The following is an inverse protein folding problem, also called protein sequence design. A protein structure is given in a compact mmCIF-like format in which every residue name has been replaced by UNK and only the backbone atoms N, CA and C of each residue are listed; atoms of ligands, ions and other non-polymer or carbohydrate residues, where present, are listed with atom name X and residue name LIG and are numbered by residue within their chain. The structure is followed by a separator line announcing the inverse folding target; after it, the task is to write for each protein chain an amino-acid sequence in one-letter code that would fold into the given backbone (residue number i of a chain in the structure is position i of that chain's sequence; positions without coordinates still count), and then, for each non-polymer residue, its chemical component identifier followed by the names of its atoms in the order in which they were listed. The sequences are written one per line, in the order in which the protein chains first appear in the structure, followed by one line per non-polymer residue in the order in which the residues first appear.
data_IF_338877928048
#
_entry.id   IF_338877928048
#
_cell.length_a   1.000
_cell.length_b   1.000
_cell.length_c   1.000
_cell.angle_alpha   90.00
_cell.angle_beta   90.00
_cell.angle_gamma   90.00
#
_symmetry.space_group_name_H-M   'P 1'
#
loop_
_entity.id
_entity.type
_entity.pdbx_description
1 polymer ?
#
# COMPACT_ATOMS: atom_id res chain seq x y z
N UNK A 1 20.68 -4.36 31.28
CA UNK A 1 21.74 -4.04 31.13
C UNK A 1 20.99 -2.82 30.49
N UNK A 2 21.06 -1.60 31.14
CA UNK A 2 20.01 0.10 30.60
C UNK A 2 20.95 0.40 29.56
N UNK A 3 21.41 0.55 28.29
CA UNK A 3 21.97 1.55 27.87
C UNK A 3 21.34 3.05 27.83
N UNK A 4 22.05 4.18 29.11
CA UNK A 4 21.38 5.47 29.03
C UNK A 4 21.08 5.90 27.95
N UNK A 5 19.86 6.46 27.65
CA UNK A 5 19.63 7.37 25.93
C UNK A 5 19.30 5.85 25.24
N UNK A 6 18.75 5.16 25.37
CA UNK A 6 18.41 4.23 24.36
C UNK A 6 16.95 3.82 24.61
N UNK A 7 15.93 4.20 23.48
CA UNK A 7 14.29 3.99 24.19
C UNK A 7 13.97 2.60 22.77
N UNK A 8 13.40 1.52 23.02
CA UNK A 8 12.96 0.78 22.30
C UNK A 8 11.38 1.01 22.30
N UNK A 9 11.04 1.17 20.79
CA UNK A 9 9.69 1.80 20.51
C UNK A 9 9.37 1.08 19.47
N UNK A 10 8.17 0.16 19.98
CA UNK A 10 7.40 -0.99 19.10
C UNK A 10 7.23 -0.05 17.74
N UNK A 11 6.94 -0.45 16.79
CA UNK A 11 5.86 0.14 15.35
C UNK A 11 5.32 -1.14 14.75
N UNK A 12 4.37 -0.49 14.24
CA UNK A 12 3.93 -1.61 13.07
C UNK A 12 4.39 -1.86 12.00
N UNK A 13 4.35 -2.43 10.97
CA UNK A 13 4.92 -2.34 9.59
C UNK A 13 3.96 -3.21 8.72
N UNK A 14 3.84 -3.09 7.60
CA UNK A 14 2.84 -3.62 6.89
C UNK A 14 3.83 -4.18 5.93
N UNK A 15 2.74 -5.97 5.74
CA UNK A 15 3.47 -6.74 5.25
C UNK A 15 2.77 -7.56 4.25
N UNK A 16 3.12 -7.84 3.20
CA UNK A 16 2.46 -8.30 1.89
C UNK A 16 2.79 -9.72 2.21
N UNK A 17 1.91 -10.96 2.23
CA UNK A 17 2.46 -12.34 3.21
C UNK A 17 2.49 -12.80 1.72
N UNK A 18 1.76 -12.41 0.61
CA UNK A 18 1.71 -13.09 -0.82
C UNK A 18 3.04 -12.16 -1.61
N UNK A 19 3.85 -11.99 -1.17
CA UNK A 19 4.62 -10.81 -1.96
C UNK A 19 4.07 -10.16 -3.44
N UNK A 20 4.60 -10.45 -4.66
CA UNK A 20 4.20 -10.08 -5.43
C UNK A 20 2.85 -10.62 -5.98
N UNK A 21 2.08 -11.61 -5.32
CA UNK A 21 0.59 -12.04 -6.22
C UNK A 21 -0.19 -10.85 -5.30
N UNK A 22 -0.92 -10.32 -6.58
CA UNK A 22 -1.87 -9.34 -6.60
C UNK A 22 -1.33 -7.95 -6.59
N UNK A 23 -0.13 -7.13 -6.50
CA UNK A 23 0.50 -6.07 -6.11
C UNK A 23 -0.25 -4.87 -7.04
N UNK A 24 -0.49 -5.06 -8.04
CA UNK A 24 -1.28 -3.92 -9.08
C UNK A 24 -2.68 -3.72 -8.32
N UNK A 25 -3.53 -4.76 -7.36
CA UNK A 25 -4.74 -4.42 -6.84
C UNK A 25 -4.20 -4.13 -5.71
N UNK A 26 -3.44 -4.38 -4.97
CA UNK A 26 -3.46 -4.22 -3.34
C UNK A 26 -2.62 -2.71 -3.52
N UNK A 27 -1.72 -2.42 -4.20
CA UNK A 27 -0.79 -1.26 -4.05
C UNK A 27 0.22 -1.98 -3.04
N UNK A 28 1.01 -0.66 -2.63
CA UNK A 28 1.67 -0.41 -1.67
C UNK A 28 1.79 1.10 -0.64
N UNK A 29 2.54 0.93 0.45
CA UNK A 29 2.27 1.94 1.31
C UNK A 29 4.06 2.41 0.69
N UNK A 30 3.95 3.80 0.97
CA UNK A 30 5.49 4.48 0.68
C UNK A 30 5.34 5.78 1.64
N UNK A 31 6.34 6.49 1.54
CA UNK A 31 6.89 7.72 2.46
C UNK A 31 6.50 8.56 2.00
N UNK A 32 5.79 9.79 2.91
CA UNK A 32 4.59 10.58 2.48
C UNK A 32 5.72 11.59 2.30
N UNK A 33 5.20 12.05 0.87
CA UNK A 33 5.64 12.96 0.02
C UNK A 33 5.03 14.52 0.13
N UNK A 34 5.88 15.39 -0.34
CA UNK A 34 5.10 16.65 -0.46
C UNK A 34 3.48 17.46 -1.17
N UNK A 35 4.07 16.04 -2.33
CA UNK A 35 2.33 16.83 -2.64
C UNK A 35 1.28 15.37 -2.21
N UNK A 36 1.74 14.67 -1.55
CA UNK A 36 0.76 14.01 -0.64
C UNK A 36 0.36 14.67 0.75
N UNK A 37 1.29 15.47 1.41
CA UNK A 37 0.35 17.13 1.89
C UNK A 37 -0.14 17.87 1.67
N UNK A 38 0.02 17.75 0.68
CA UNK A 38 -1.06 19.09 -0.12
C UNK A 38 -2.21 18.30 -0.27
N UNK A 39 -2.25 17.37 -0.56
CA UNK A 39 -3.68 16.57 -1.24
C UNK A 39 -3.90 16.24 0.23
N UNK A 40 -3.40 15.73 1.27
CA UNK A 40 -4.19 15.65 2.88
C UNK A 40 -4.60 17.23 2.88
N UNK A 41 -3.48 18.07 3.32
CA UNK A 41 -4.19 19.67 3.32
C UNK A 41 -4.89 19.97 2.94
N UNK A 42 -5.57 19.47 1.46
CA UNK A 42 -6.78 20.22 0.95
C UNK A 42 -8.01 18.95 0.89
N UNK A 43 -7.68 17.66 1.84
CA UNK A 43 -8.65 17.52 1.88
C UNK A 43 -9.24 17.67 3.41
N UNK A 44 -8.42 18.13 4.21
CA UNK A 44 -8.87 18.46 5.60
C UNK A 44 -8.02 17.58 6.64
N UNK A 45 -7.37 16.36 6.04
CA UNK A 45 -6.88 15.36 6.99
C UNK A 45 -5.59 15.14 7.11
N UNK A 46 -4.36 16.56 6.89
CA UNK A 46 -3.43 16.50 7.77
C UNK A 46 -3.01 16.01 8.79
N UNK A 47 -3.91 16.70 10.03
CA UNK A 47 -4.02 16.20 11.22
C UNK A 47 -4.04 14.94 11.75
N UNK A 48 -4.98 13.72 11.00
CA UNK A 48 -4.32 12.65 11.09
C UNK A 48 -3.34 11.95 10.80
N UNK A 49 -2.28 12.70 10.41
CA UNK A 49 -1.13 12.53 9.60
C UNK A 49 -0.09 12.65 10.48
N UNK A 50 -0.53 13.70 10.91
CA UNK A 50 0.47 13.75 12.49
C UNK A 50 1.35 13.01 13.12
N UNK A 51 3.10 12.90 13.17
CA UNK A 51 3.72 12.18 12.83
C UNK A 51 3.78 10.63 12.10
N UNK A 52 3.48 10.66 11.21
CA UNK A 52 3.03 9.40 10.25
C UNK A 52 4.19 9.88 9.23
N UNK A 53 4.75 8.70 8.85
CA UNK A 53 5.85 9.05 7.72
C UNK A 53 4.91 7.95 6.40
N UNK A 54 4.29 7.44 6.55
CA UNK A 54 3.86 6.48 5.29
C UNK A 54 2.13 6.66 4.96
N UNK A 55 2.34 6.26 3.39
CA UNK A 55 0.89 6.82 3.20
C UNK A 55 0.59 5.45 1.82
N UNK A 56 -1.10 5.24 1.62
CA UNK A 56 -1.10 4.47 0.22
C UNK A 56 -0.85 5.38 -0.54
N UNK A 57 0.23 4.48 -1.87
CA UNK A 57 0.57 5.29 -2.89
C UNK A 57 -0.29 5.22 -4.37
N UNK A 58 -0.67 3.73 -3.91
CA UNK A 58 -1.42 2.94 -5.07
C UNK A 58 -2.58 2.22 -5.18
N UNK A 59 -3.21 1.49 -6.02
CA UNK A 59 -4.12 0.50 -5.66
C UNK A 59 -5.35 0.51 -4.56
N UNK A 60 -5.27 -0.93 -3.76
CA UNK A 60 -6.71 -0.22 -2.57
C UNK A 60 -5.70 0.69 -1.33
N UNK A 61 -4.66 0.12 -1.54
CA UNK A 61 -4.06 0.94 -0.02
C UNK A 61 -4.10 2.03 -0.04
N UNK A 62 -4.01 2.85 -1.76
CA UNK A 62 -4.72 4.26 -1.47
C UNK A 62 -5.84 4.72 -1.75
N UNK A 63 -6.87 4.02 -2.50
CA UNK A 63 -8.41 4.01 -2.45
C UNK A 63 -9.08 4.46 -1.50
N UNK A 64 -8.61 3.13 -0.21
CA UNK A 64 -8.90 2.74 0.89
C UNK A 64 -8.21 3.64 1.67
N UNK A 65 -7.55 4.11 1.90
CA UNK A 65 -6.99 4.79 3.07
C UNK A 65 -7.24 5.33 4.20
N UNK A 66 -8.32 6.25 4.00
CA UNK A 66 -9.22 6.57 4.83
C UNK A 66 -9.65 5.23 5.56
N UNK A 67 -9.97 3.95 5.64
CA UNK A 67 -10.32 2.73 6.18
C UNK A 67 -9.01 2.10 7.10
N UNK A 68 -8.01 2.28 6.27
CA UNK A 68 -7.20 1.22 6.17
C UNK A 68 -6.01 1.89 7.48
N UNK A 69 -6.01 3.24 7.77
CA UNK A 69 -4.96 4.21 8.05
C UNK A 69 -5.28 4.00 9.97
N UNK A 70 -6.44 4.03 9.99
CA UNK A 70 -6.96 4.17 12.09
C UNK A 70 -6.90 5.68 12.09
N UNK A 71 -6.66 5.70 13.83
CA UNK A 71 -6.46 7.09 14.03
C UNK A 71 -4.99 6.69 15.39
N UNK A 72 -4.58 7.90 14.99
CA UNK A 72 -3.12 7.99 15.54
C UNK A 72 -3.22 7.85 17.23
N UNK A 73 -2.95 7.20 17.89
CA UNK A 73 -3.11 7.62 19.42
C UNK A 73 -2.22 9.12 20.30
N UNK A 74 -2.70 9.43 20.87
CA UNK A 74 -1.80 10.67 21.11
C UNK A 74 -1.28 10.70 22.92
N UNK A 75 -0.19 10.90 23.17
CA UNK A 75 0.33 11.00 24.76
C UNK A 75 0.39 12.19 25.04
N UNK A 76 -0.52 12.96 26.21
CA UNK A 76 0.46 14.80 26.48
C UNK A 76 1.31 14.07 28.00
N UNK A 77 2.81 14.49 27.64
CA UNK A 77 3.74 14.15 28.71
C UNK A 77 4.04 15.75 29.65
N UNK A 78 4.20 16.04 30.63
CA UNK A 78 4.62 16.74 31.42
C UNK A 78 6.36 16.66 31.06
N UNK A 79 7.09 17.55 30.40
CA UNK A 79 8.77 17.56 30.71
C UNK A 79 9.22 18.65 31.46
N UNK A 80 9.75 18.27 32.15
CA UNK A 80 11.15 19.83 32.62
C UNK A 80 11.95 20.40 31.64
N UNK A 81 12.46 21.36 32.46
CA UNK A 81 13.17 22.82 31.37
C UNK A 81 13.90 21.93 30.70
N UNK A 82 14.63 20.62 30.77
CA UNK A 82 15.57 19.67 30.48
C UNK A 82 14.82 19.14 29.40
N UNK A 83 13.64 18.79 29.09
CA UNK A 83 13.45 17.99 27.60
C UNK A 83 12.80 17.11 28.30
N UNK A 84 13.36 16.45 29.77
CA UNK A 84 12.96 15.20 30.08
C UNK A 84 11.39 14.58 30.69
N UNK A 85 10.74 14.16 30.46
CA UNK A 85 9.64 13.34 30.82
C UNK A 85 9.44 13.04 31.75
N UNK A 86 8.32 13.62 32.83
CA UNK A 86 8.56 13.59 34.20
C UNK A 86 7.25 12.73 34.35
N UNK A 87 6.14 12.72 33.92
CA UNK A 87 4.88 12.17 34.07
C UNK A 87 3.67 11.94 32.57
N UNK A 88 3.36 11.09 32.17
CA UNK A 88 1.87 11.20 31.37
C UNK A 88 1.05 11.88 32.40
N UNK A 89 0.30 13.13 31.52
CA UNK A 89 -0.76 13.87 32.00
C UNK A 89 -2.19 13.80 31.38
N UNK A 90 -1.81 12.99 30.05
CA UNK A 90 -3.61 12.04 29.32
C UNK A 90 -2.85 11.20 28.39
N UNK A 91 -3.69 10.41 28.41
CA UNK A 91 -2.77 9.32 26.96
C UNK A 91 -4.06 8.51 26.07
N UNK A 92 -4.32 8.69 25.34
CA UNK A 92 -5.46 8.61 24.24
C UNK A 92 -4.63 7.00 23.66
N UNK A 93 -5.28 5.78 23.28
CA UNK A 93 -4.65 4.71 22.75
C UNK A 93 -5.06 4.95 21.47
N UNK A 94 -4.29 4.22 20.13
CA UNK A 94 -4.45 4.50 18.82
C UNK A 94 -5.58 3.04 18.81
N UNK A 95 -6.23 3.80 17.50
CA UNK A 95 -7.04 2.35 16.90
C UNK A 95 -7.21 2.33 15.96
N UNK A 96 -6.80 1.12 15.83
CA UNK A 96 -6.70 0.07 14.26
C UNK A 96 -7.63 0.68 13.33
N UNK A 97 -7.08 0.38 11.87
CA UNK A 97 -7.81 0.55 10.59
C UNK A 97 -8.60 -0.08 10.32
N UNK A 98 -9.66 -0.30 9.87
CA UNK A 98 -10.60 -1.27 9.26
C UNK A 98 -10.25 -2.57 8.72
N UNK A 99 -10.65 -3.52 8.36
CA UNK A 99 -10.37 -4.86 7.55
C UNK A 99 -11.44 -4.47 6.36
N UNK A 100 -10.81 -4.80 4.79
CA UNK A 100 -11.33 -4.91 4.04
C UNK A 100 -11.51 -6.29 3.68
N UNK A 101 -12.50 -6.95 2.63
CA UNK A 101 -12.58 -8.26 2.15
C UNK A 101 -12.80 -7.78 0.87
N UNK A 102 -11.77 -8.69 0.40
CA UNK A 102 -12.03 -8.67 -1.36
C UNK A 102 -12.92 -9.37 -1.83
N UNK A 103 -13.04 -9.28 -3.07
CA UNK A 103 -13.97 -10.69 -4.01
C UNK A 103 -12.83 -11.29 -5.02
N UNK A 104 -11.68 -10.79 -4.58
CA UNK A 104 -10.38 -11.76 -5.40
C UNK A 104 -10.18 -13.17 -4.55
N UNK A 105 -10.62 -14.37 -5.56
CA UNK A 105 -10.11 -15.44 -4.93
C UNK A 105 -8.70 -15.55 -5.56
N UNK A 106 -8.02 -15.89 -4.32
CA UNK A 106 -6.21 -16.07 -4.11
C UNK A 106 -5.77 -17.02 -5.30
N UNK A 107 -6.63 -18.24 -5.28
CA UNK A 107 -6.20 -19.78 -5.74
C UNK A 107 -6.04 -19.13 -7.55
N UNK A 108 -7.53 -18.38 -7.81
CA UNK A 108 -7.62 -17.90 -9.18
C UNK A 108 -6.62 -16.56 -9.83
N UNK A 109 -6.41 -16.03 -8.69
CA UNK A 109 -5.03 -15.07 -9.10
C UNK A 109 -3.93 -15.79 -9.20
N UNK A 110 -3.57 -16.25 -8.25
CA UNK A 110 -2.23 -17.48 -8.49
C UNK A 110 -2.21 -18.35 -9.85
N UNK A 111 -3.51 -18.87 -10.08
CA UNK A 111 -3.14 -19.66 -11.56
C UNK A 111 -2.95 -18.49 -12.15
N UNK A 112 -3.63 -17.55 -12.40
CA UNK A 112 -3.67 -16.32 -13.40
C UNK A 112 -2.38 -15.66 -13.89
N UNK A 113 -1.56 -15.55 -12.60
CA UNK A 113 -0.17 -14.72 -12.56
C UNK A 113 0.86 -15.83 -13.55
N UNK A 114 0.33 -17.37 -12.74
CA UNK A 114 1.67 -18.37 -12.84
C UNK A 114 1.01 -18.51 -14.61
N UNK A 115 -0.14 -18.45 -15.35
CA UNK A 115 -0.07 -18.50 -16.74
C UNK A 115 0.00 -17.36 -17.71
N UNK A 116 0.16 -15.97 -16.92
CA UNK A 116 0.83 -15.32 -18.00
C UNK A 116 2.72 -14.93 -17.17
N UNK A 117 3.12 -15.91 -16.58
CA UNK A 117 4.27 -15.65 -16.14
C UNK A 117 5.22 -15.69 -17.83
N UNK A 118 6.32 -14.69 -17.44
CA UNK A 118 7.81 -14.29 -18.76
C UNK A 118 6.56 -13.66 -19.60
N UNK A 119 5.17 -13.49 -19.31
CA UNK A 119 4.87 -12.70 -20.56
C UNK A 119 3.92 -11.21 -20.26
N UNK A 120 3.70 -10.29 -21.16
CA UNK A 120 3.29 -8.54 -21.39
C UNK A 120 2.12 -8.70 -21.07
N UNK A 121 1.15 -8.34 -20.09
CA UNK A 121 -0.49 -8.27 -20.35
C UNK A 121 -1.03 -8.40 -19.14
N UNK A 122 -2.55 -7.97 -19.19
CA UNK A 122 -3.31 -8.50 -17.96
C UNK A 122 -4.42 -9.26 -18.37
N UNK A 123 -4.61 -10.08 -17.31
CA UNK A 123 -5.71 -10.86 -17.40
C UNK A 123 -7.00 -10.64 -16.18
N UNK A 124 -8.39 -10.23 -16.03
CA UNK A 124 -9.40 -9.70 -15.67
C UNK A 124 -10.64 -10.74 -15.64
N UNK A 125 -10.50 -11.85 -14.76
CA UNK A 125 -11.91 -12.23 -14.36
C UNK A 125 -12.92 -11.74 -13.59
N UNK A 126 -14.05 -11.55 -14.27
CA UNK A 126 -15.40 -10.94 -13.46
C UNK A 126 -16.32 -12.05 -13.75
N UNK A 127 -16.78 -12.41 -12.40
CA UNK A 127 -18.35 -12.63 -11.74
C UNK A 127 -19.88 -12.23 -12.66
N UNK A 128 -19.85 -12.35 -13.97
CA UNK A 128 -21.24 -11.97 -14.87
C UNK A 128 -22.48 -11.37 -14.37
N UNK A 129 -22.80 -12.38 -13.07
CA UNK A 129 -23.91 -12.21 -12.36
C UNK A 129 -23.97 -10.84 -11.44
N UNK A 130 -22.77 -10.73 -10.97
CA UNK A 130 -22.61 -10.27 -9.33
C UNK A 130 -21.71 -8.58 -10.11
N UNK A 131 -21.04 -8.92 -11.15
CA UNK A 131 -19.64 -7.99 -11.05
C UNK A 131 -18.55 -7.82 -10.59
N UNK A 132 -18.59 -9.00 -9.31
CA UNK A 132 -17.57 -9.54 -8.63
C UNK A 132 -16.13 -9.67 -9.39
N UNK A 133 -14.72 -9.01 -9.51
CA UNK A 133 -13.34 -9.41 -9.26
C UNK A 133 -12.94 -10.18 -9.13
N UNK A 134 -13.26 -11.86 -9.65
CA UNK A 134 -12.31 -12.80 -8.75
C UNK A 134 -10.80 -12.61 -9.02
N UNK A 135 -9.99 -12.26 -10.15
CA UNK A 135 -8.91 -12.32 -10.22
C UNK A 135 -8.68 -11.02 -11.51
N UNK A 136 -7.85 -10.61 -10.63
CA UNK A 136 -6.91 -9.29 -11.48
C UNK A 136 -5.59 -8.94 -11.65
N UNK A 137 -5.06 -9.60 -12.85
CA UNK A 137 -3.71 -9.35 -13.47
C UNK A 137 -2.89 -8.36 -14.02
N UNK A 138 -1.79 -8.03 -13.79
CA UNK A 138 -1.58 -6.95 -14.67
C UNK A 138 0.33 -7.72 -14.61
N UNK A 139 1.00 -8.07 -15.78
CA UNK A 139 2.01 -8.57 -15.74
C UNK A 139 3.36 -7.88 -16.74
N UNK A 140 4.51 -7.57 -16.43
CA UNK A 140 5.04 -8.13 -14.95
C UNK A 140 4.55 -7.37 -13.62
N UNK A 141 4.53 -8.04 -12.88
CA UNK A 141 4.74 -7.81 -11.09
C UNK A 141 5.93 -7.05 -10.87
N UNK A 142 5.25 -6.36 -9.60
CA UNK A 142 6.54 -6.16 -8.68
C UNK A 142 6.32 -6.79 -6.70
N UNK A 143 7.54 -6.80 -6.13
CA UNK A 143 7.24 -7.00 -4.66
C UNK A 143 7.05 -6.06 -4.26
N UNK A 144 5.18 -5.64 -3.50
CA UNK A 144 5.22 -4.21 -2.30
C UNK A 144 5.78 -4.42 -1.72
N UNK A 145 6.16 -5.15 -0.81
CA UNK A 145 7.74 -5.40 0.32
C UNK A 145 8.44 -4.65 0.23
N UNK A 146 8.95 -4.20 -1.29
CA UNK A 146 10.17 -3.55 -1.19
C UNK A 146 9.91 -1.85 -0.64
N UNK A 147 8.83 -1.25 -0.53
CA UNK A 147 8.47 0.21 -0.23
C UNK A 147 8.23 0.54 0.66
N UNK A 148 7.47 -0.37 2.09
CA UNK A 148 7.02 0.22 3.30
C UNK A 148 8.07 0.69 4.08
N UNK A 149 9.51 0.20 3.89
CA UNK A 149 10.85 0.85 4.84
C UNK A 149 11.72 1.79 4.00
N UNK A 150 11.34 2.21 2.32
CA UNK A 150 11.87 2.85 1.31
C UNK A 150 12.55 2.26 0.71
N UNK A 151 12.60 2.40 -0.49
CA UNK A 151 12.88 1.20 -1.50
C UNK A 151 14.84 1.53 -1.71
N UNK A 152 15.28 1.22 -2.00
CA UNK A 152 16.53 1.11 -2.03
C UNK A 152 17.21 1.50 -3.56
N UNK A 153 18.02 2.86 -3.89
CA UNK A 153 18.06 3.07 -5.02
C UNK A 153 18.55 1.92 -6.86
N UNK A 154 18.61 1.10 -5.93
CA UNK A 154 18.96 0.31 -7.08
C UNK A 154 17.77 -0.47 -7.70
N UNK A 155 16.87 -1.31 -7.11
CA UNK A 155 15.98 -1.96 -6.99
C UNK A 155 14.65 -0.41 -7.59
N UNK A 156 14.67 0.60 -6.79
CA UNK A 156 13.94 1.47 -7.83
C UNK A 156 14.42 1.78 -9.17
N UNK A 157 15.29 1.70 -9.29
CA UNK A 157 16.31 1.94 -10.63
C UNK A 157 15.66 1.02 -11.59
N UNK A 158 15.70 -0.39 -11.10
CA UNK A 158 15.70 -1.48 -11.97
C UNK A 158 14.06 -1.53 -12.60
N UNK A 159 13.23 -1.00 -11.22
CA UNK A 159 11.69 -0.98 -11.62
C UNK A 159 11.64 0.39 -12.15
N UNK A 160 12.00 1.29 -12.37
CA UNK A 160 11.70 2.47 -13.24
C UNK A 160 12.35 2.51 -14.70
N UNK A 161 13.16 1.91 -14.73
CA UNK A 161 14.08 1.56 -16.13
C UNK A 161 13.60 0.23 -17.11
N UNK A 162 12.84 -0.29 -16.47
CA UNK A 162 12.54 -1.80 -16.91
C UNK A 162 11.50 -1.77 -18.31
N UNK A 163 12.06 -2.23 -19.36
CA UNK A 163 11.24 -2.03 -20.58
C UNK A 163 10.19 -2.31 -20.51
N UNK A 164 9.76 -3.31 -19.70
CA UNK A 164 8.23 -4.18 -19.64
C UNK A 164 7.39 -3.75 -18.62
N UNK A 165 8.65 -2.08 -17.80
CA UNK A 165 7.59 -1.65 -16.96
C UNK A 165 6.86 -2.16 -15.70
N UNK A 166 7.16 -2.72 -14.80
CA UNK A 166 6.20 -3.23 -13.83
C UNK A 166 5.59 -2.29 -12.91
N UNK A 167 5.54 -1.14 -12.92
CA UNK A 167 4.74 -0.69 -12.03
C UNK A 167 3.62 0.19 -12.78
N UNK A 168 3.69 -0.09 -13.99
CA UNK A 168 2.33 0.40 -15.03
C UNK A 168 1.34 -1.10 -14.72
N UNK A 169 0.07 -0.65 -13.95
CA UNK A 169 -1.12 -1.21 -14.02
C UNK A 169 -1.38 -0.98 -15.34
N UNK A 170 -1.10 -2.29 -16.05
CA UNK A 170 -2.03 -3.00 -17.54
C UNK A 170 -3.41 -3.22 -17.86
N UNK A 171 -3.85 -3.45 -16.26
CA UNK A 171 -5.45 -3.79 -16.35
C UNK A 171 -6.10 -2.40 -16.18
N UNK A 172 -5.82 -1.46 -16.10
CA UNK A 172 -6.20 -0.13 -15.63
C UNK A 172 -5.79 1.21 -16.99
N UNK A 173 -5.02 0.61 -16.79
CA UNK A 173 -3.98 1.82 -18.02
C UNK A 173 -3.33 0.87 -19.30
N UNK A 174 -3.51 0.11 -19.55
CA UNK A 174 -2.82 -0.71 -20.81
C UNK A 174 -4.01 0.04 -22.16
N UNK A 175 -2.91 0.27 -23.13
CA UNK A 175 -4.07 0.29 -24.44
C UNK A 175 -4.31 -1.00 -24.91
N UNK A 176 -6.10 -0.95 -25.21
CA UNK A 176 -6.46 -1.41 -25.87
C UNK A 176 -6.52 -1.80 -27.17
N UNK A 177 -6.01 -2.82 -27.89
CA UNK A 177 -6.14 -2.99 -29.63
C UNK A 177 -7.57 -3.72 -29.10
N UNK A 178 -8.39 -3.23 -29.72
CA UNK A 178 -9.63 -3.97 -30.09
C UNK A 178 -9.18 -5.14 -31.20
N UNK A 179 -9.20 -6.43 -30.85
CA UNK A 179 -9.56 -7.34 -31.63
C UNK A 179 -10.80 -7.58 -31.23
N UNK A 180 -11.64 -7.92 -32.26
CA UNK A 180 -13.08 -8.08 -32.27
C UNK A 180 -13.48 -9.47 -32.08
N UNK A 181 -13.83 -9.12 -30.90
CA UNK A 181 -14.30 -10.87 -30.44
C UNK A 181 -15.83 -10.72 -30.44
N UNK A 182 -16.23 -11.56 -31.84
CA UNK A 182 -17.27 -11.66 -32.49
C UNK A 182 -18.02 -12.99 -31.66
N UNK A 183 -18.30 -12.60 -30.77
CA UNK A 183 -19.64 -13.74 -30.16
C UNK A 183 -20.34 -14.69 -30.97
N UNK A 184 -20.38 -15.91 -31.77
CA UNK A 184 -21.83 -16.52 -32.27
C UNK A 184 -23.15 -15.80 -32.06
#
# INVERSE_FOLDING_TARGET
WRFPGVEINQREYRVYPEGSVGSHILGYIGSLSQSDKKRLTSEGLIDDYEGERVIGKVGIERSYESLLHGTPGHETLEITAGGHAVRSLAFEPPKAGKNLHLTIDMNLQRVAENAMKGKVGAVIAIQPKTGEILSFVSMPTYDPNLFPGGIDPKSWSQLNTAETKPLLNRAMRGPVSYTHLTLP
#
